data_IF_722443875577
#
_entry.id   IF_722443875577
#
_cell.length_a   1.000
_cell.length_b   1.000
_cell.length_c   1.000
_cell.angle_alpha   90.00
_cell.angle_beta   90.00
_cell.angle_gamma   90.00
#
_symmetry.space_group_name_H-M   'P 1'
#
loop_
_entity.id
_entity.type
_entity.pdbx_description
1 polymer ?
#
# COMPACT_ATOMS: atom_id res chain seq x y z
N UNK A 1 5.31 57.82 107.46
CA UNK A 1 4.17 57.95 106.13
C UNK A 1 5.10 57.18 105.18
N UNK A 2 6.74 57.49 104.82
CA UNK A 2 7.51 57.12 104.20
C UNK A 2 7.56 55.55 103.76
N UNK A 3 7.93 54.61 104.86
CA UNK A 3 7.70 53.00 105.42
C UNK A 3 6.58 52.35 104.78
N UNK A 4 5.80 53.22 104.50
CA UNK A 4 4.31 52.31 104.58
C UNK A 4 4.31 52.23 103.06
N UNK A 5 4.31 53.58 102.27
CA UNK A 5 4.33 54.18 100.47
C UNK A 5 5.31 52.95 100.28
N UNK A 6 6.40 52.10 100.66
CA UNK A 6 7.57 51.50 100.22
C UNK A 6 6.90 50.23 100.36
N UNK A 7 6.34 49.57 101.41
CA UNK A 7 5.64 48.61 101.81
C UNK A 7 4.49 48.10 100.62
N UNK A 8 3.74 49.38 100.37
CA UNK A 8 2.61 49.21 99.09
C UNK A 8 3.50 49.14 97.98
N UNK A 9 4.23 49.75 97.71
CA UNK A 9 4.99 49.70 96.32
C UNK A 9 5.74 48.51 96.06
N UNK A 10 6.36 47.76 96.83
CA UNK A 10 7.19 46.17 97.01
C UNK A 10 5.46 45.60 96.86
N UNK A 11 4.55 45.31 97.33
CA UNK A 11 3.35 44.47 97.30
C UNK A 11 2.99 44.93 95.95
N UNK A 12 2.66 46.40 95.14
CA UNK A 12 2.22 46.20 94.18
C UNK A 12 3.43 45.86 92.71
N UNK A 13 4.47 45.70 93.57
CA UNK A 13 5.80 44.88 92.33
C UNK A 13 5.51 43.85 92.13
N UNK A 14 4.98 43.01 93.45
CA UNK A 14 5.41 41.55 93.66
C UNK A 14 3.89 41.01 92.69
N UNK A 15 2.73 41.93 92.91
CA UNK A 15 1.74 41.25 92.37
C UNK A 15 1.79 41.33 90.95
N UNK A 16 2.32 42.43 90.65
CA UNK A 16 2.86 42.94 89.27
C UNK A 16 3.52 41.65 88.73
N UNK A 17 4.16 41.22 89.02
CA UNK A 17 5.54 40.51 88.43
C UNK A 17 4.79 38.89 89.20
N UNK A 18 4.13 38.87 89.10
CA UNK A 18 3.27 37.90 89.73
C UNK A 18 1.61 36.88 88.73
N UNK A 19 1.57 38.43 88.25
CA UNK A 19 0.47 38.77 87.29
C UNK A 19 1.05 37.88 86.05
N UNK A 20 2.67 39.19 85.64
CA UNK A 20 3.21 38.90 84.27
C UNK A 20 4.24 37.74 84.43
N UNK A 21 4.36 36.64 85.45
CA UNK A 21 4.34 35.12 85.11
C UNK A 21 3.19 34.36 84.77
N UNK A 22 2.01 34.78 85.60
CA UNK A 22 0.62 34.02 85.26
C UNK A 22 0.42 34.19 83.70
N UNK A 23 1.01 35.57 83.24
CA UNK A 23 0.24 35.67 81.90
C UNK A 23 1.75 35.34 80.85
N UNK A 24 2.78 34.79 81.55
CA UNK A 24 3.59 34.44 80.86
C UNK A 24 3.60 32.66 80.06
N UNK A 25 2.99 32.07 81.80
CA UNK A 25 2.83 30.81 81.56
C UNK A 25 1.42 30.74 80.97
N UNK A 26 0.36 31.57 80.85
CA UNK A 26 -1.30 31.66 79.87
C UNK A 26 -0.23 31.57 78.67
N UNK A 27 0.73 32.50 78.11
CA UNK A 27 1.35 32.60 76.49
C UNK A 27 1.44 31.59 76.24
N UNK A 28 2.66 30.72 77.26
CA UNK A 28 3.77 29.46 77.09
C UNK A 28 2.49 28.54 76.47
N UNK A 29 1.28 28.21 77.64
CA UNK A 29 0.37 27.38 77.11
C UNK A 29 -0.05 27.50 75.89
N UNK A 30 -0.95 28.22 75.71
CA UNK A 30 -1.47 28.47 74.30
C UNK A 30 -0.42 29.10 72.77
N UNK A 31 0.83 29.09 73.35
CA UNK A 31 1.88 28.62 72.29
C UNK A 31 1.72 27.15 71.92
N UNK A 32 2.38 26.31 73.18
CA UNK A 32 2.53 24.93 73.00
C UNK A 32 1.18 24.59 72.19
N UNK A 33 -0.23 24.89 72.69
CA UNK A 33 -1.35 24.39 72.43
C UNK A 33 -1.69 24.54 70.18
N UNK A 34 -1.04 25.65 70.37
CA UNK A 34 -1.46 25.86 69.00
C UNK A 34 -0.28 25.28 68.20
N UNK A 35 1.10 24.84 68.61
CA UNK A 35 2.01 24.61 67.42
C UNK A 35 1.87 23.14 67.66
N UNK A 36 0.88 22.36 68.46
CA UNK A 36 0.21 20.68 68.74
C UNK A 36 -0.55 20.71 67.92
N UNK A 37 -1.52 21.67 68.06
CA UNK A 37 -2.43 21.48 66.70
C UNK A 37 -1.93 22.04 65.28
N UNK A 38 -0.62 22.71 64.99
CA UNK A 38 -0.26 22.68 63.77
C UNK A 38 0.48 21.67 63.21
N UNK A 39 1.04 20.87 63.88
CA UNK A 39 1.44 19.56 63.91
C UNK A 39 1.07 18.75 63.92
N UNK A 40 -0.51 18.33 64.12
CA UNK A 40 -1.72 17.22 64.58
C UNK A 40 -2.27 17.29 62.54
N UNK A 41 -2.40 18.78 62.59
CA UNK A 41 -2.71 19.20 61.16
C UNK A 41 -1.89 18.75 60.22
N UNK A 42 -0.71 19.16 60.02
CA UNK A 42 0.04 18.63 58.91
C UNK A 42 0.01 17.18 59.01
N UNK A 43 0.37 16.78 60.16
CA UNK A 43 0.20 15.37 60.24
C UNK A 43 -0.61 14.39 59.26
N UNK A 44 -1.60 14.67 59.79
CA UNK A 44 -2.96 14.59 59.17
C UNK A 44 -3.49 14.12 57.55
N UNK A 45 -2.89 15.86 56.60
CA UNK A 45 -2.60 15.79 55.27
C UNK A 45 -1.42 15.10 55.46
N UNK A 46 -0.44 14.97 55.42
CA UNK A 46 0.78 13.96 55.66
C UNK A 46 0.27 12.66 55.39
N UNK A 47 -0.03 12.16 56.42
CA UNK A 47 -0.89 10.59 56.41
C UNK A 47 -1.77 10.49 54.96
N UNK A 48 -2.91 11.23 54.93
CA UNK A 48 -3.88 11.30 53.62
C UNK A 48 -2.93 11.18 52.53
N UNK A 49 -1.72 12.21 52.43
CA UNK A 49 -1.16 12.27 50.79
C UNK A 49 -0.23 10.95 50.90
N UNK A 50 0.08 10.02 51.78
CA UNK A 50 0.66 8.64 51.65
C UNK A 50 -0.52 7.71 51.51
N UNK A 51 -1.27 7.85 51.94
CA UNK A 51 -2.30 6.96 51.70
C UNK A 51 -3.01 7.16 50.04
N UNK A 52 -3.12 8.08 49.48
CA UNK A 52 -3.31 8.65 48.00
C UNK A 52 -2.38 8.38 47.49
N UNK A 53 -0.41 8.49 47.50
CA UNK A 53 0.01 8.09 46.89
C UNK A 53 -0.14 6.44 46.32
N UNK A 54 -0.11 5.83 47.94
CA UNK A 54 -0.37 4.24 47.57
C UNK A 54 -1.53 3.62 46.68
N UNK A 55 -2.72 4.01 47.17
CA UNK A 55 -3.85 4.31 45.89
C UNK A 55 -3.20 4.25 44.76
N UNK A 56 -2.55 5.69 44.27
CA UNK A 56 -2.33 6.01 42.38
C UNK A 56 -1.16 4.92 42.22
N UNK A 57 -0.61 4.46 43.55
CA UNK A 57 0.63 3.63 42.50
C UNK A 57 0.10 2.36 42.65
N UNK A 58 -0.68 1.76 43.28
CA UNK A 58 -2.13 0.54 42.71
C UNK A 58 -2.49 0.69 41.12
N UNK A 59 -3.11 1.70 41.40
CA UNK A 59 -4.05 2.12 40.41
C UNK A 59 -2.73 1.82 38.76
N UNK A 60 -1.82 2.67 38.80
CA UNK A 60 -0.74 3.03 37.80
C UNK A 60 -0.28 1.66 37.43
N UNK A 61 -0.13 0.48 38.43
CA UNK A 61 0.68 -1.21 37.94
C UNK A 61 -0.94 -1.62 37.53
N UNK A 62 -1.52 -1.67 38.15
CA UNK A 62 -2.85 -2.43 37.62
C UNK A 62 -3.24 -1.93 36.23
N UNK A 63 -3.34 -0.80 35.77
CA UNK A 63 -3.19 0.13 34.21
C UNK A 63 -2.35 -0.27 33.35
N UNK A 64 -1.00 -0.66 34.08
CA UNK A 64 0.39 -0.86 33.22
C UNK A 64 -0.04 -2.16 33.05
N UNK A 65 -0.71 -2.92 33.65
CA UNK A 65 -0.54 -4.63 33.25
C UNK A 65 -1.83 -4.71 32.39
N UNK A 66 -3.01 -4.18 32.57
CA UNK A 66 -4.24 -3.89 31.90
C UNK A 66 -3.63 -3.56 30.22
N UNK A 67 -2.55 -2.55 30.36
CA UNK A 67 -2.30 -1.79 28.92
C UNK A 67 -1.24 -3.07 28.33
N UNK A 68 -0.38 -3.74 29.24
CA UNK A 68 0.50 -4.65 28.07
C UNK A 68 -0.43 -5.91 27.90
N UNK A 69 -1.70 -6.31 28.30
CA UNK A 69 -2.33 -7.32 28.18
C UNK A 69 -3.14 -7.36 26.85
N UNK A 70 -3.65 -5.67 27.28
CA UNK A 70 -4.14 -5.25 25.66
C UNK A 70 -3.69 -5.12 24.53
N UNK A 71 -1.89 -5.03 24.98
CA UNK A 71 -1.01 -5.27 23.36
C UNK A 71 -0.93 -6.32 22.85
N UNK A 72 -0.77 -7.01 23.80
CA UNK A 72 -0.44 -8.76 23.49
C UNK A 72 -1.92 -8.86 22.53
N UNK A 73 -2.65 -9.01 23.08
CA UNK A 73 -3.77 -9.17 22.62
C UNK A 73 -4.32 -8.15 21.15
N UNK A 74 -4.24 -7.10 21.22
CA UNK A 74 -3.66 -6.22 19.60
C UNK A 74 -3.43 -6.83 18.64
N UNK A 75 -1.77 -7.17 19.19
CA UNK A 75 -0.99 -8.08 18.06
C UNK A 75 -1.22 -9.57 17.61
N UNK A 76 -2.01 -10.15 18.58
CA UNK A 76 -2.66 -11.31 18.07
C UNK A 76 -3.61 -11.20 17.41
N UNK A 77 -4.62 -10.13 17.25
CA UNK A 77 -5.69 -9.82 16.48
C UNK A 77 -5.22 -9.44 15.31
N UNK A 78 -4.15 -8.86 15.18
CA UNK A 78 -3.63 -7.94 14.16
C UNK A 78 -3.07 -8.93 13.36
N UNK A 79 -2.66 -10.27 14.30
CA UNK A 79 -2.22 -11.14 13.22
C UNK A 79 -3.08 -12.25 12.42
N UNK A 80 -4.07 -12.69 13.24
CA UNK A 80 -5.19 -13.40 12.87
C UNK A 80 -6.05 -12.51 11.36
N UNK A 81 -6.06 -11.46 11.89
CA UNK A 81 -6.78 -10.40 11.04
C UNK A 81 -5.75 -10.50 8.93
N UNK A 82 -4.12 -10.73 9.48
CA UNK A 82 -3.69 -10.87 8.50
C UNK A 82 -3.71 -11.45 7.69
N UNK A 83 -3.86 -12.69 8.81
CA UNK A 83 -3.31 -14.07 7.87
C UNK A 83 -4.88 -14.32 6.99
N UNK A 84 -6.18 -14.22 7.57
CA UNK A 84 -7.62 -14.02 7.64
C UNK A 84 -7.55 -13.41 6.08
N UNK A 85 -7.19 -11.98 6.33
CA UNK A 85 -6.60 -11.11 4.90
C UNK A 85 -5.50 -11.90 3.57
N UNK A 86 -4.84 -12.00 4.34
CA UNK A 86 -3.84 -12.93 3.32
C UNK A 86 -4.77 -14.06 2.44
N UNK A 87 -5.17 -14.88 3.37
CA UNK A 87 -6.19 -16.15 2.36
C UNK A 87 -7.40 -15.77 2.06
N UNK A 88 -7.94 -14.98 1.94
CA UNK A 88 -9.21 -14.15 1.20
C UNK A 88 -8.33 -13.58 -0.21
N UNK A 89 -7.60 -12.80 0.10
CA UNK A 89 -7.32 -12.16 -1.44
C UNK A 89 -6.87 -13.05 -2.51
N UNK A 90 -5.86 -14.61 -1.84
CA UNK A 90 -5.21 -15.18 -2.57
C UNK A 90 -6.14 -16.51 -3.06
N UNK A 91 -5.96 -16.45 -4.41
CA UNK A 91 -6.97 -17.38 -5.37
C UNK A 91 -5.79 -18.17 -6.06
N UNK A 92 -5.86 -19.27 -6.17
CA UNK A 92 -5.20 -20.52 -7.00
C UNK A 92 -5.63 -20.09 -8.57
N UNK A 93 -5.01 -20.24 -9.82
CA UNK A 93 -5.06 -19.92 -11.12
C UNK A 93 -4.31 -21.49 -11.60
N UNK A 94 -4.80 -22.35 -12.07
CA UNK A 94 -4.05 -23.61 -12.75
C UNK A 94 -4.11 -23.62 -13.95
N UNK A 95 -3.02 -23.71 -14.97
CA UNK A 95 -2.96 -23.48 -16.27
C UNK A 95 -1.99 -24.39 -16.68
N UNK A 96 -3.13 -25.66 -17.10
CA UNK A 96 -2.67 -27.34 -17.58
C UNK A 96 -3.46 -27.29 -18.78
N UNK A 97 -2.89 -27.27 -19.72
CA UNK A 97 -2.73 -27.87 -21.58
C UNK A 97 -2.63 -29.62 -21.67
N UNK A 98 -2.58 -30.62 -20.87
CA UNK A 98 -2.02 -31.54 -20.52
C UNK A 98 -3.34 -32.58 -21.31
N UNK A 99 -3.57 -33.54 -21.99
CA UNK A 99 -4.74 -34.44 -22.93
C UNK A 99 -5.09 -35.39 -21.44
N UNK A 100 -3.91 -35.89 -20.50
CA UNK A 100 -4.62 -36.44 -19.30
C UNK A 100 -4.22 -35.58 -17.93
N UNK A 101 -5.42 -34.95 -17.16
CA UNK A 101 -5.05 -33.81 -15.74
C UNK A 101 -5.10 -35.09 -15.17
N UNK A 102 -4.16 -34.89 -14.14
CA UNK A 102 -3.85 -35.68 -12.65
C UNK A 102 -4.91 -34.72 -11.60
N UNK A 103 -5.51 -34.83 -10.84
CA UNK A 103 -6.00 -33.87 -9.98
C UNK A 103 -4.61 -33.64 -8.81
N UNK A 104 -4.99 -32.15 -8.64
CA UNK A 104 -3.90 -31.44 -8.13
C UNK A 104 -4.25 -31.55 -6.88
N UNK A 105 -3.33 -31.87 -5.29
CA UNK A 105 -3.78 -31.50 -3.95
C UNK A 105 -3.92 -30.07 -3.94
N UNK A 106 -5.13 -29.57 -3.16
CA UNK A 106 -5.53 -28.17 -2.60
C UNK A 106 -4.33 -27.82 -1.96
N UNK A 107 -4.00 -26.42 -2.44
CA UNK A 107 -3.07 -25.48 -2.07
C UNK A 107 -3.67 -24.88 -0.37
N UNK A 108 -3.20 -25.35 1.02
CA UNK A 108 -3.66 -25.44 1.90
C UNK A 108 -2.76 -23.99 2.55
N UNK A 109 -3.55 -22.14 2.76
CA UNK A 109 -2.98 -21.48 3.73
C UNK A 109 -3.62 -21.25 4.51
N UNK A 110 -2.44 -20.66 5.35
CA UNK A 110 -3.34 -20.82 6.82
C UNK A 110 -4.20 -21.65 7.68
N UNK A 111 -3.97 -23.17 7.49
CA UNK A 111 -5.23 -23.81 7.74
C UNK A 111 -6.94 -23.77 6.48
N UNK A 112 -6.56 -22.69 5.54
CA UNK A 112 -7.70 -22.16 5.37
C UNK A 112 -7.26 -23.38 3.39
N UNK A 113 -7.98 -23.87 2.87
CA UNK A 113 -7.83 -24.23 1.50
C UNK A 113 -8.21 -23.09 0.01
N UNK A 114 -6.91 -22.49 -0.17
CA UNK A 114 -7.56 -21.37 -1.49
C UNK A 114 -8.53 -21.62 -2.07
N UNK A 115 -8.92 -21.02 -3.13
CA UNK A 115 -10.53 -21.46 -3.82
C UNK A 115 -9.17 -21.24 -5.15
N UNK A 116 -9.50 -22.30 -6.03
CA UNK A 116 -9.20 -22.28 -7.73
C UNK A 116 -10.15 -21.26 -8.40
N UNK A 117 -9.85 -20.97 -8.87
CA UNK A 117 -10.49 -20.02 -9.70
C UNK A 117 -10.07 -20.14 -11.19
N UNK A 118 -11.09 -20.22 -12.44
CA UNK A 118 -11.03 -19.80 -13.53
C UNK A 118 -10.61 -19.04 -14.52
N UNK A 119 -10.34 -17.66 -14.01
CA UNK A 119 -9.86 -16.57 -14.25
C UNK A 119 -9.69 -15.42 -13.30
N UNK A 120 -8.54 -14.17 -13.69
CA UNK A 120 -8.42 -13.44 -12.40
C UNK A 120 -7.49 -12.97 -12.72
N UNK A 121 -7.84 -11.34 -12.47
CA UNK A 121 -7.52 -10.01 -13.16
C UNK A 121 -6.26 -9.19 -12.81
N UNK A 122 -4.74 -9.74 -12.93
CA UNK A 122 -3.70 -9.17 -12.73
C UNK A 122 -3.07 -7.85 -13.61
N UNK A 123 -2.95 -6.70 -12.39
CA UNK A 123 -2.36 -5.38 -13.48
C UNK A 123 -3.45 -5.38 -14.30
N UNK A 124 -4.72 -5.22 -14.39
CA UNK A 124 -5.51 -4.61 -15.72
C UNK A 124 -6.50 -5.75 -16.21
N UNK A 125 -4.92 -6.81 -16.60
CA UNK A 125 -5.67 -7.87 -17.57
C UNK A 125 -6.03 -9.06 -16.93
N UNK A 126 -7.01 -9.38 -17.24
CA UNK A 126 -7.55 -10.62 -17.47
C UNK A 126 -7.07 -12.37 -17.71
N UNK A 127 -6.27 -12.53 -16.79
CA UNK A 127 -5.73 -14.50 -17.02
C UNK A 127 -6.52 -15.27 -17.01
N UNK A 128 -7.20 -15.84 -17.91
CA UNK A 128 -7.44 -16.88 -17.26
C UNK A 128 -7.23 -18.75 -17.86
N UNK A 129 -7.37 -19.80 -16.92
CA UNK A 129 -6.96 -21.06 -16.89
C UNK A 129 -6.52 -21.64 -18.41
N UNK A 130 -7.37 -21.23 -19.36
CA UNK A 130 -7.53 -21.53 -21.07
C UNK A 130 -6.60 -20.73 -21.73
N UNK A 131 -5.69 -19.08 -21.07
CA UNK A 131 -5.65 -18.22 -21.25
C UNK A 131 -5.39 -17.84 -22.96
N UNK A 132 -7.34 -17.67 -22.88
CA UNK A 132 -7.99 -17.16 -23.50
C UNK A 132 -7.93 -15.63 -23.63
N UNK A 133 -7.59 -14.50 -24.19
CA UNK A 133 -7.77 -13.19 -24.10
C UNK A 133 -8.96 -12.27 -24.36
N UNK A 134 -9.95 -13.07 -24.69
CA UNK A 134 -11.69 -12.06 -25.11
C UNK A 134 -11.88 -11.69 -23.93
N UNK A 135 -12.05 -12.24 -22.45
CA UNK A 135 -12.20 -11.29 -21.42
C UNK A 135 -11.57 -10.01 -21.42
N UNK A 136 -10.02 -9.81 -21.08
CA UNK A 136 -9.59 -8.85 -21.43
C UNK A 136 -9.60 -7.76 -22.60
N UNK A 137 -10.03 -8.50 -24.18
CA UNK A 137 -9.88 -7.66 -24.89
C UNK A 137 -11.65 -7.01 -24.96
N UNK A 138 -12.20 -7.71 -24.60
CA UNK A 138 -13.88 -6.79 -24.23
C UNK A 138 -13.84 -6.00 -23.03
N UNK A 139 -13.07 -6.02 -22.09
CA UNK A 139 -12.58 -4.67 -21.30
C UNK A 139 -11.98 -3.97 -22.06
N UNK A 140 -10.84 -4.10 -22.33
CA UNK A 140 -10.21 -2.71 -23.24
C UNK A 140 -11.38 -2.55 -24.53
N UNK A 141 -11.97 -3.06 -25.09
CA UNK A 141 -12.84 -2.15 -25.95
C UNK A 141 -14.17 -1.91 -25.75
N UNK A 142 -14.79 -1.72 -24.05
CA UNK A 142 -15.50 -1.21 -23.58
C UNK A 142 -15.14 -0.09 -22.88
N UNK A 143 -13.71 0.31 -22.33
CA UNK A 143 -13.03 1.32 -21.99
C UNK A 143 -13.01 2.17 -23.12
N UNK A 144 -12.36 1.27 -24.57
CA UNK A 144 -11.56 2.01 -25.46
C UNK A 144 -12.98 3.37 -25.93
N UNK A 145 -14.15 2.52 -25.98
CA UNK A 145 -15.09 3.04 -26.63
C UNK A 145 -16.08 4.38 -26.24
N UNK A 146 -15.85 4.20 -24.63
CA UNK A 146 -16.20 5.55 -23.26
C UNK A 146 -15.64 6.62 -23.67
N UNK A 147 -13.93 6.05 -24.18
CA UNK A 147 -13.20 7.42 -24.49
C UNK A 147 -13.70 7.76 -25.82
N UNK A 148 -13.77 7.03 -26.74
CA UNK A 148 -14.74 7.62 -27.87
C UNK A 148 -15.96 8.76 -27.84
N UNK A 149 -16.61 8.70 -27.11
CA UNK A 149 -17.42 9.73 -26.74
C UNK A 149 -16.76 11.17 -26.71
N UNK A 150 -16.00 11.03 -26.03
CA UNK A 150 -15.17 12.55 -25.95
C UNK A 150 -14.26 12.81 -27.15
N UNK A 151 -13.50 11.72 -28.14
CA UNK A 151 -13.30 12.31 -28.91
C UNK A 151 -14.18 12.79 -30.08
N UNK A 152 -15.16 12.29 -29.71
CA UNK A 152 -16.61 12.60 -31.11
C UNK A 152 -17.04 14.09 -30.23
N UNK A 153 -16.70 14.43 -29.33
CA UNK A 153 -16.98 15.65 -28.52
C UNK A 153 -16.19 16.85 -29.21
N UNK A 154 -14.62 16.11 -28.84
CA UNK A 154 -13.50 17.12 -29.51
C UNK A 154 -14.23 17.69 -31.19
N UNK A 155 -14.68 16.78 -31.79
CA UNK A 155 -15.28 16.92 -33.30
C UNK A 155 -16.04 17.99 -33.45
N UNK A 156 -16.76 17.78 -32.69
CA UNK A 156 -17.77 18.67 -32.57
C UNK A 156 -17.53 20.03 -32.63
N UNK A 157 -16.94 20.24 -31.58
CA UNK A 157 -16.02 21.78 -31.49
C UNK A 157 -15.28 21.94 -32.59
N UNK A 158 -15.42 21.34 -33.04
CA UNK A 158 -14.29 21.85 -34.41
C UNK A 158 -12.61 22.24 -34.33
N UNK A 159 -12.76 21.48 -33.57
CA UNK A 159 -10.54 21.14 -33.04
C UNK A 159 -9.82 20.48 -33.83
N UNK A 160 -8.64 21.17 -33.90
CA UNK A 160 -8.25 20.79 -34.71
C UNK A 160 -7.71 19.12 -35.02
N UNK A 161 -7.46 18.79 -36.61
CA UNK A 161 -6.63 16.93 -35.98
C UNK A 161 -5.61 16.61 -35.15
N UNK A 162 -4.46 17.54 -35.56
CA UNK A 162 -3.47 17.36 -33.91
C UNK A 162 -3.69 17.30 -33.07
N UNK A 163 -4.63 17.76 -32.48
CA UNK A 163 -5.36 17.90 -31.15
C UNK A 163 -5.58 16.92 -30.64
N UNK A 164 -6.72 16.29 -32.33
CA UNK A 164 -7.47 14.95 -31.96
C UNK A 164 -6.99 13.89 -31.75
N UNK A 165 -5.48 13.75 -32.90
CA UNK A 165 -4.79 13.09 -32.75
C UNK A 165 -3.94 12.74 -31.43
N UNK A 166 -3.79 13.88 -30.69
CA UNK A 166 -2.62 13.92 -29.57
C UNK A 166 -3.91 13.23 -28.77
N UNK A 167 -4.99 13.60 -28.38
CA UNK A 167 -6.11 12.59 -27.32
C UNK A 167 -6.63 11.25 -28.25
N UNK A 168 -6.25 11.32 -29.21
CA UNK A 168 -6.32 9.73 -29.43
C UNK A 168 -5.34 8.53 -29.00
N UNK A 169 -3.96 9.16 -29.07
CA UNK A 169 -2.60 9.20 -29.01
C UNK A 169 -2.75 8.53 -27.51
N UNK A 170 -2.91 9.56 -26.54
CA UNK A 170 -2.66 9.58 -25.06
C UNK A 170 -3.92 8.80 -24.43
N UNK A 171 -5.52 9.00 -25.04
CA UNK A 171 -6.17 8.29 -24.06
C UNK A 171 -6.69 7.15 -24.73
N UNK A 172 -6.80 7.01 -25.89
CA UNK A 172 -7.35 5.43 -26.61
C UNK A 172 -6.74 4.61 -27.02
N UNK A 173 -5.32 5.26 -27.54
CA UNK A 173 -4.13 4.18 -28.08
C UNK A 173 -3.59 3.32 -26.74
N UNK A 174 -3.40 4.60 -26.04
CA UNK A 174 -3.09 3.62 -24.26
C UNK A 174 -3.61 3.12 -23.81
N UNK A 175 -5.32 3.28 -23.59
CA UNK A 175 -5.77 1.82 -23.39
C UNK A 175 -5.98 0.38 -24.53
N UNK A 176 -5.88 0.63 -25.72
CA UNK A 176 -6.11 -0.43 -26.50
C UNK A 176 -4.55 -1.15 -26.64
N UNK A 177 -3.49 -0.09 -26.27
CA UNK A 177 -2.03 -0.49 -26.05
C UNK A 177 -1.83 -1.35 -24.78
N UNK A 178 -2.45 -0.94 -23.63
CA UNK A 178 -2.16 -1.66 -22.41
C UNK A 178 -1.94 -2.88 -22.50
N UNK A 179 -0.69 -3.87 -21.63
CA UNK A 179 -0.23 -5.34 -21.88
C UNK A 179 -0.68 -6.00 -23.18
N UNK A 180 -0.79 -5.15 -24.75
CA UNK A 180 -0.60 -5.44 -25.86
C UNK A 180 0.15 -6.70 -26.28
N UNK A 181 1.86 -6.42 -25.69
CA UNK A 181 2.64 -7.33 -25.96
C UNK A 181 2.34 -9.01 -25.32
N UNK A 182 1.55 -9.21 -24.62
CA UNK A 182 0.52 -10.36 -23.86
C UNK A 182 -0.31 -11.11 -24.15
N UNK A 183 -0.82 -10.65 -24.67
CA UNK A 183 -2.02 -10.94 -25.62
C UNK A 183 -2.51 -10.73 -26.69
N UNK A 184 -2.01 -9.91 -27.60
CA UNK A 184 -2.41 -9.71 -29.07
C UNK A 184 -2.15 -10.40 -30.19
N UNK A 185 -0.90 -11.02 -29.86
CA UNK A 185 -0.54 -12.63 -30.60
C UNK A 185 -1.29 -13.74 -30.55
N UNK A 186 -1.89 -14.05 -28.97
CA UNK A 186 -3.08 -14.99 -28.53
C UNK A 186 -4.04 -15.23 -28.93
N UNK A 187 -4.16 -13.68 -29.29
CA UNK A 187 -5.94 -12.89 -30.05
C UNK A 187 -6.10 -13.79 -30.99
N UNK A 188 -7.55 -14.23 -31.46
CA UNK A 188 -8.26 -14.62 -32.19
C UNK A 188 -8.26 -13.59 -33.38
N UNK A 189 -8.50 -14.27 -34.84
CA UNK A 189 -8.62 -13.08 -35.70
C UNK A 189 -9.62 -12.14 -35.61
N UNK A 190 -10.75 -12.70 -35.33
CA UNK A 190 -12.02 -11.92 -35.03
C UNK A 190 -12.08 -10.94 -33.68
N UNK A 191 -11.28 -11.28 -32.44
CA UNK A 191 -11.19 -10.05 -31.95
C UNK A 191 -9.64 -9.52 -32.22
N UNK A 192 -8.69 -9.52 -33.28
CA UNK A 192 -8.10 -8.39 -33.70
C UNK A 192 -8.86 -7.59 -34.79
N UNK A 193 -9.68 -7.89 -35.29
CA UNK A 193 -10.70 -7.10 -35.91
C UNK A 193 -11.73 -6.52 -35.39
N UNK A 194 -12.37 -7.26 -33.90
CA UNK A 194 -13.25 -6.19 -32.95
C UNK A 194 -12.43 -4.98 -32.82
N UNK A 195 -10.97 -5.13 -32.20
CA UNK A 195 -9.98 -3.92 -31.85
C UNK A 195 -9.47 -3.05 -32.80
N UNK A 196 -9.33 -3.49 -34.08
CA UNK A 196 -9.06 -2.78 -35.06
C UNK A 196 -10.65 -1.62 -35.73
N UNK A 197 -11.77 -2.29 -35.37
CA UNK A 197 -12.68 -1.12 -35.94
C UNK A 197 -13.02 -0.20 -34.48
N UNK A 198 -12.27 -0.42 -33.33
CA UNK A 198 -12.49 1.15 -32.75
C UNK A 198 -11.11 2.85 -33.85
N UNK A 199 -10.28 1.70 -33.94
CA UNK A 199 -8.95 2.53 -34.26
C UNK A 199 -9.43 3.13 -35.86
N UNK A 200 -10.25 2.26 -36.49
CA UNK A 200 -11.22 2.43 -37.84
C UNK A 200 -12.07 4.32 -37.38
N UNK A 201 -12.63 3.72 -36.23
CA UNK A 201 -13.94 4.48 -35.93
C UNK A 201 -13.39 5.53 -35.10
N UNK A 202 -12.04 5.90 -34.72
CA UNK A 202 -10.90 6.95 -34.54
C UNK A 202 -10.43 7.79 -35.78
N UNK A 203 -10.14 7.25 -36.95
CA UNK A 203 -9.42 7.72 -38.24
C UNK A 203 -11.26 8.15 -38.91
N UNK A 204 -12.13 7.29 -38.96
CA UNK A 204 -13.31 8.03 -39.46
C UNK A 204 -13.58 9.93 -39.11
N UNK A 205 -13.57 9.78 -37.07
CA UNK A 205 -13.77 10.94 -36.30
C UNK A 205 -12.85 11.96 -36.68
N UNK A 206 -11.68 11.77 -36.58
CA UNK A 206 -10.52 12.41 -36.67
C UNK A 206 -10.01 12.80 -38.25
N UNK A 207 -10.63 12.26 -39.12
CA UNK A 207 -10.34 12.79 -40.70
C UNK A 207 -8.52 12.19 -40.99
N UNK A 208 -8.41 11.36 -40.56
CA UNK A 208 -7.06 11.06 -40.45
C UNK A 208 -6.54 9.57 -40.62
N UNK A 209 -5.66 9.11 -41.21
CA UNK A 209 -4.79 7.58 -40.91
C UNK A 209 -4.59 8.02 -39.65
N UNK A 210 -4.20 5.99 -38.89
CA UNK A 210 -3.82 6.58 -37.77
C UNK A 210 -3.29 5.16 -37.78
N UNK A 211 -1.51 4.80 -37.26
CA UNK A 211 -1.46 3.11 -36.71
C UNK A 211 -2.25 2.20 -37.00
N UNK A 212 -2.32 1.25 -37.52
CA UNK A 212 -2.97 -0.12 -37.60
C UNK A 212 -2.75 -0.76 -35.90
N UNK A 213 -3.45 -1.69 -35.39
CA UNK A 213 -3.32 -2.25 -34.48
C UNK A 213 -1.95 -3.11 -34.18
N UNK A 214 -1.81 -3.67 -35.56
CA UNK A 214 -0.81 -5.06 -36.09
C UNK A 214 0.54 -3.58 -35.68
N UNK A 215 0.66 -2.28 -36.09
CA UNK A 215 1.92 -1.57 -35.98
C UNK A 215 1.93 -0.92 -34.68
N UNK A 216 0.94 -0.80 -33.87
CA UNK A 216 0.87 -0.78 -32.52
C UNK A 216 1.65 -1.91 -31.81
N UNK A 217 1.00 -2.70 -31.96
CA UNK A 217 1.65 -4.07 -31.49
C UNK A 217 3.40 -4.10 -31.92
N UNK A 218 3.53 -4.54 -33.01
CA UNK A 218 5.05 -4.55 -33.42
C UNK A 218 6.16 -3.84 -32.55
N UNK A 219 5.31 -2.08 -33.08
CA UNK A 219 6.17 -1.10 -32.41
C UNK A 219 6.34 -0.80 -30.92
N UNK A 220 5.18 -1.58 -29.93
CA UNK A 220 5.12 -1.90 -28.68
C UNK A 220 6.49 -3.33 -28.07
N UNK A 221 6.35 -4.36 -28.90
CA UNK A 221 7.11 -5.55 -29.14
C UNK A 221 8.63 -4.90 -29.34
N UNK A 222 8.46 -4.30 -30.06
CA UNK A 222 9.82 -4.00 -30.32
C UNK A 222 10.63 -3.18 -29.46
N UNK A 223 10.10 -2.17 -29.32
CA UNK A 223 10.47 -1.73 -27.84
C UNK A 223 10.51 -1.89 -26.63
N UNK A 224 10.07 -3.26 -26.43
CA UNK A 224 10.03 -4.25 -25.26
C UNK A 224 11.16 -4.90 -25.13
N UNK A 225 11.23 -5.83 -25.98
CA UNK A 225 12.49 -6.72 -26.67
C UNK A 225 13.28 -6.18 -26.31
N UNK A 226 13.96 -4.83 -27.15
CA UNK A 226 14.81 -3.99 -26.90
C UNK A 226 15.60 -3.64 -25.62
N UNK A 227 14.54 -3.10 -25.04
CA UNK A 227 15.02 -2.91 -23.38
C UNK A 227 15.36 -4.30 -22.68
N UNK A 228 14.56 -5.33 -23.15
CA UNK A 228 15.15 -6.33 -22.19
C UNK A 228 16.64 -7.31 -22.75
N UNK A 229 16.86 -6.87 -24.11
CA UNK A 229 18.10 -7.55 -24.44
C UNK A 229 19.39 -6.43 -24.28
N UNK A 230 18.82 -5.05 -24.01
CA UNK A 230 20.12 -4.37 -23.33
C UNK A 230 20.37 -4.16 -21.99
N UNK A 231 19.37 -5.06 -21.31
CA UNK A 231 19.41 -5.35 -19.61
C UNK A 231 19.99 -6.62 -18.88
N UNK A 232 21.25 -6.65 -18.70
CA UNK A 232 22.06 -8.36 -18.44
C UNK A 232 21.21 -8.61 -17.58
N UNK A 233 20.89 -7.91 -16.47
CA UNK A 233 20.38 -8.19 -15.19
C UNK A 233 18.76 -8.87 -15.34
N UNK A 234 18.56 -8.55 -16.20
CA UNK A 234 17.08 -8.82 -16.75
C UNK A 234 16.63 -10.23 -16.86
N UNK A 235 15.88 -11.15 -16.55
CA UNK A 235 15.59 -12.59 -16.37
C UNK A 235 15.64 -13.07 -17.81
N UNK A 236 15.08 -12.53 -18.87
CA UNK A 236 14.52 -13.14 -19.74
C UNK A 236 15.84 -12.82 -20.99
N UNK A 237 16.70 -12.05 -20.92
CA UNK A 237 17.96 -11.39 -21.09
C UNK A 237 18.59 -12.42 -22.31
N UNK A 238 18.98 -13.62 -21.38
CA UNK A 238 19.34 -14.98 -22.58
C UNK A 238 18.42 -15.48 -23.40
N UNK A 239 17.40 -15.17 -23.46
CA UNK A 239 16.01 -15.32 -24.57
C UNK A 239 16.47 -14.41 -25.92
N UNK A 240 17.29 -13.62 -25.88
CA UNK A 240 17.64 -12.65 -26.93
C UNK A 240 19.31 -12.79 -27.33
N UNK A 241 19.87 -13.96 -27.20
CA UNK A 241 21.07 -13.99 -27.58
C UNK A 241 21.20 -14.19 -29.29
N UNK A 242 22.44 -13.59 -29.65
CA UNK A 242 23.08 -13.85 -31.24
C UNK A 242 23.24 -15.18 -31.11
N UNK A 243 23.02 -15.25 -32.79
CA UNK A 243 24.00 -16.18 -33.55
C UNK A 243 25.09 -15.81 -33.70
N UNK A 244 26.41 -16.88 -33.96
CA UNK A 244 27.86 -16.53 -34.22
C UNK A 244 27.76 -15.18 -35.04
N UNK A 245 27.02 -15.30 -35.91
CA UNK A 245 27.36 -14.15 -37.61
C UNK A 245 26.79 -12.63 -36.23
N UNK A 246 26.59 -12.37 -35.61
CA UNK A 246 26.47 -10.85 -35.14
C UNK A 246 24.89 -10.60 -35.47
N UNK A 247 24.51 -11.13 -36.75
CA UNK A 247 23.36 -10.67 -37.42
C UNK A 247 21.90 -10.86 -37.01
N UNK A 248 21.32 -12.44 -36.58
CA UNK A 248 20.42 -12.37 -36.15
C UNK A 248 19.83 -13.10 -34.83
N UNK A 249 19.33 -12.94 -34.11
CA UNK A 249 19.01 -13.66 -32.49
C UNK A 249 18.56 -15.36 -32.76
N UNK A 250 18.97 -16.53 -31.71
CA UNK A 250 19.15 -17.21 -32.24
C UNK A 250 17.35 -17.72 -31.68
N UNK A 251 16.39 -18.26 -32.86
CA UNK A 251 14.66 -18.72 -32.74
C UNK A 251 14.39 -19.45 -31.48
N UNK A 252 13.49 -19.07 -30.93
CA UNK A 252 12.87 -19.94 -29.73
C UNK A 252 11.83 -21.19 -30.34
N UNK A 253 12.50 -22.73 -29.74
CA UNK A 253 12.04 -23.63 -30.50
C UNK A 253 10.79 -23.66 -30.20
N UNK A 254 9.59 -23.57 -30.46
CA UNK A 254 8.14 -24.03 -30.23
C UNK A 254 7.59 -25.12 -30.70
N UNK A 255 7.11 -25.97 -29.70
CA UNK A 255 6.51 -27.14 -30.24
C UNK A 255 4.64 -26.46 -30.67
N UNK A 256 4.03 -25.78 -29.60
CA UNK A 256 2.37 -25.35 -29.94
C UNK A 256 2.44 -23.91 -30.54
N UNK A 257 1.77 -23.60 -30.85
CA UNK A 257 0.91 -22.22 -31.53
C UNK A 257 0.91 -21.42 -29.94
N UNK A 258 0.12 -22.09 -29.17
CA UNK A 258 0.27 -20.82 -27.74
C UNK A 258 1.72 -20.76 -27.32
N UNK A 259 2.49 -21.40 -27.34
CA UNK A 259 4.54 -21.15 -27.25
C UNK A 259 4.48 -19.45 -27.90
N UNK A 260 4.64 -20.62 -29.26
CA UNK A 260 4.97 -19.66 -30.74
C UNK A 260 4.40 -18.44 -30.32
N UNK A 261 3.07 -18.16 -30.33
CA UNK A 261 2.33 -16.91 -29.66
C UNK A 261 2.65 -16.23 -28.64
N UNK A 262 3.45 -16.17 -27.62
CA UNK A 262 3.93 -15.97 -26.74
C UNK A 262 4.60 -14.64 -26.62
N UNK A 263 4.87 -13.91 -25.99
CA UNK A 263 6.11 -12.70 -25.77
C UNK A 263 7.66 -13.01 -26.57
N UNK A 264 8.21 -13.92 -26.08
CA UNK A 264 9.60 -13.98 -26.31
C UNK A 264 9.58 -14.81 -27.93
N UNK A 265 9.14 -16.18 -28.17
CA UNK A 265 9.71 -16.33 -30.03
C UNK A 265 8.44 -15.28 -30.19
N UNK A 266 7.59 -14.50 -30.53
CA UNK A 266 7.44 -13.48 -31.44
C UNK A 266 8.01 -12.74 -31.30
N UNK A 267 8.36 -11.85 -30.30
CA UNK A 267 9.55 -11.06 -30.19
C UNK A 267 10.58 -11.23 -30.92
N UNK A 268 11.33 -12.31 -30.69
CA UNK A 268 12.85 -12.62 -31.48
C UNK A 268 12.18 -13.01 -33.28
N UNK A 269 10.85 -13.22 -33.64
CA UNK A 269 10.45 -13.04 -34.50
C UNK A 269 10.90 -11.96 -35.68
N UNK A 270 9.94 -10.94 -34.81
CA UNK A 270 9.81 -9.42 -35.19
C UNK A 270 11.42 -8.90 -34.99
N UNK A 271 11.85 -8.82 -34.45
CA UNK A 271 13.62 -8.29 -34.11
C UNK A 271 14.25 -9.02 -35.47
N UNK A 272 14.28 -10.49 -35.51
CA UNK A 272 14.68 -10.74 -36.57
C UNK A 272 14.78 -10.38 -38.16
N UNK A 273 12.96 -10.07 -38.21
CA UNK A 273 12.44 -9.65 -39.59
C UNK A 273 12.82 -7.93 -39.75
N UNK A 274 13.27 -7.78 -38.76
CA UNK A 274 13.43 -5.80 -38.60
C UNK A 274 14.76 -5.44 -38.81
N UNK A 275 15.73 -6.11 -39.22
CA UNK A 275 17.07 -5.95 -39.73
C UNK A 275 17.09 -4.36 -38.90
N UNK A 276 17.05 -4.74 -37.09
CA UNK A 276 17.45 -3.79 -36.38
C UNK A 276 19.00 -4.89 -35.68
N UNK A 277 20.07 -3.77 -36.52
CA UNK A 277 21.30 -3.44 -35.79
C UNK A 277 21.20 -3.21 -34.31
N UNK A 278 21.01 -4.37 -33.42
CA UNK A 278 21.31 -4.32 -32.08
C UNK A 278 22.78 -3.40 -31.96
N UNK A 279 23.22 -2.67 -31.09
CA UNK A 279 24.35 -1.55 -31.39
C UNK A 279 25.12 -2.45 -30.75
N UNK A 280 26.16 -3.24 -30.82
CA UNK A 280 27.18 -3.91 -30.56
C UNK A 280 27.72 -2.76 -29.68
N UNK A 281 27.72 -2.76 -28.21
CA UNK A 281 28.51 -2.65 -26.92
C UNK A 281 29.96 -3.11 -27.04
N UNK A 282 30.85 -2.23 -27.79
CA UNK A 282 32.17 -2.60 -27.73
C UNK A 282 32.63 -2.75 -26.20
N UNK A 283 32.89 -3.65 -25.54
CA UNK A 283 34.09 -3.82 -24.67
C UNK A 283 34.11 -5.04 -23.99
#
# INVERSE_FOLDING_TARGET
>A
MLSRLLKEHQAKQNERKELQEKRRREAIAAATCLTEALVDHLNVGVAQAYVNQRKLDHEVKTLQVQASQFSKQTAQWISMVEGFNQALKTVEIIVDFRKHKAPLPPIILTDTPITSVDSFRFLGTTITQDLKWEPTITSVIKKAQQRMYFLRQLKKFNLPTRTMMQFYTAIIESILTSSITVWYTGATIRDKQRLQRVVRSAEKVIGCRLPSLQDLYTSRTLRRAARISADPSHPGHSLFDLLPSGRRLRSIRTRTSRHKNSFFPSAVGHMNNNHMTVPTTNT
#
